data_IF_622501571433
#
_entry.id   IF_622501571433
#
_cell.length_a   1.000
_cell.length_b   1.000
_cell.length_c   1.000
_cell.angle_alpha   90.00
_cell.angle_beta   90.00
_cell.angle_gamma   90.00
#
_symmetry.space_group_name_H-M   'P 1'
#
loop_
_entity.id
_entity.type
_entity.pdbx_description
1 polymer ?
#
# COMPACT_ATOMS: atom_id res chain seq x y z
N UNK A 1 10.49 17.54 30.21
CA UNK A 1 11.13 19.42 29.81
C UNK A 1 10.07 19.88 30.78
N UNK A 2 10.33 20.87 31.13
CA UNK A 2 9.64 22.13 31.75
C UNK A 2 8.64 22.82 31.15
N UNK A 3 7.46 22.92 32.31
CA UNK A 3 6.57 23.33 31.59
C UNK A 3 7.09 24.47 30.45
N UNK A 4 8.13 25.34 30.78
CA UNK A 4 8.36 26.59 30.27
C UNK A 4 8.88 26.11 28.75
N UNK A 5 9.72 25.32 28.95
CA UNK A 5 10.17 24.40 27.55
C UNK A 5 8.86 24.16 26.24
N UNK A 6 7.76 23.98 27.16
CA UNK A 6 6.95 22.83 26.44
C UNK A 6 5.57 24.35 25.45
N UNK A 7 5.71 25.45 26.20
CA UNK A 7 5.13 26.47 26.20
C UNK A 7 5.61 27.23 25.30
N UNK A 8 7.30 27.33 25.21
CA UNK A 8 7.82 28.06 24.08
C UNK A 8 8.03 27.34 22.79
N UNK A 9 7.40 25.87 23.19
CA UNK A 9 7.15 25.19 21.39
C UNK A 9 5.74 25.46 20.57
N UNK A 10 5.10 26.28 21.64
CA UNK A 10 3.88 26.59 20.53
C UNK A 10 2.98 25.36 20.40
N UNK A 11 2.84 23.94 20.80
CA UNK A 11 2.23 22.97 20.75
C UNK A 11 1.13 23.26 21.15
N UNK A 12 -0.23 23.10 20.13
CA UNK A 12 -1.81 23.78 20.07
C UNK A 12 -2.16 22.07 20.63
N UNK A 13 -1.82 21.22 20.26
CA UNK A 13 -2.54 19.68 20.95
C UNK A 13 -2.03 19.82 22.51
N UNK A 14 -3.32 19.30 23.47
CA UNK A 14 -3.17 19.54 24.76
C UNK A 14 -2.58 18.06 25.41
N UNK A 15 -3.07 17.23 24.55
CA UNK A 15 -2.51 15.70 24.67
C UNK A 15 -1.53 15.29 24.58
N UNK A 16 -0.91 15.97 23.44
CA UNK A 16 0.55 16.06 22.95
C UNK A 16 1.43 17.03 23.89
N UNK A 17 0.90 17.96 24.37
CA UNK A 17 1.70 18.43 25.34
C UNK A 17 2.19 17.57 26.69
N UNK A 18 0.67 16.95 26.98
CA UNK A 18 0.73 16.65 28.06
C UNK A 18 1.51 15.24 28.21
N UNK A 19 1.54 14.39 27.19
CA UNK A 19 2.78 13.06 26.87
C UNK A 19 3.95 13.63 26.50
N UNK A 20 4.46 14.48 26.23
CA UNK A 20 5.50 15.41 25.72
C UNK A 20 6.62 15.81 27.48
N UNK A 21 5.69 16.17 28.02
CA UNK A 21 6.07 16.03 29.87
C UNK A 21 6.90 15.17 29.97
N UNK A 22 6.40 14.19 29.89
CA UNK A 22 7.27 12.35 29.91
C UNK A 22 7.97 11.49 29.10
N UNK A 23 8.31 12.81 28.31
CA UNK A 23 9.02 12.73 27.27
C UNK A 23 8.67 11.20 25.83
N UNK A 24 7.52 11.26 25.81
CA UNK A 24 6.45 10.48 24.79
C UNK A 24 6.32 11.40 23.54
N UNK A 25 6.13 11.61 22.39
CA UNK A 25 5.70 12.19 21.31
C UNK A 25 4.78 11.55 20.94
N UNK A 26 3.80 12.14 20.13
CA UNK A 26 2.66 11.14 19.61
C UNK A 26 2.24 12.29 18.32
N UNK A 27 2.71 10.55 17.18
CA UNK A 27 2.77 11.38 15.90
C UNK A 27 1.71 10.46 15.24
N UNK A 28 0.64 11.65 14.20
CA UNK A 28 -0.50 10.87 13.67
C UNK A 28 -1.00 11.98 12.54
N UNK A 29 -1.64 11.68 11.85
CA UNK A 29 -2.73 12.32 10.79
C UNK A 29 -3.23 14.00 11.62
N UNK A 30 -3.76 13.58 12.37
CA UNK A 30 -5.03 14.64 12.78
C UNK A 30 -3.86 16.01 13.23
N UNK A 31 -2.61 15.66 13.61
CA UNK A 31 -1.94 16.71 13.96
C UNK A 31 -1.42 17.79 13.37
N UNK A 32 -1.57 19.16 13.52
CA UNK A 32 -1.05 20.18 12.93
C UNK A 32 0.37 19.68 12.24
N UNK A 33 0.55 20.61 11.13
CA UNK A 33 2.08 20.34 10.51
C UNK A 33 3.24 21.10 11.89
N UNK A 34 2.42 22.17 11.80
CA UNK A 34 3.62 22.67 12.93
C UNK A 34 4.20 21.86 14.40
N UNK A 35 3.20 21.14 15.00
CA UNK A 35 3.55 20.18 16.06
C UNK A 35 4.15 18.90 15.54
N UNK A 36 3.43 18.33 14.31
CA UNK A 36 4.50 17.43 13.63
C UNK A 36 6.08 17.64 13.86
N UNK A 37 6.49 19.04 13.24
CA UNK A 37 7.77 19.47 13.14
C UNK A 37 8.45 19.37 14.30
N UNK A 38 7.98 19.84 15.45
CA UNK A 38 8.13 20.71 16.84
C UNK A 38 8.43 19.01 17.38
N UNK A 39 7.77 17.89 17.02
CA UNK A 39 8.02 16.40 18.02
C UNK A 39 9.21 16.01 17.02
N UNK A 40 9.28 16.33 15.93
CA UNK A 40 10.25 15.66 14.57
C UNK A 40 11.91 16.17 15.40
N UNK A 41 11.60 17.69 15.75
CA UNK A 41 12.90 18.08 15.88
C UNK A 41 13.39 17.52 17.52
N UNK A 42 12.33 17.25 18.36
CA UNK A 42 12.60 16.59 19.71
C UNK A 42 12.92 15.62 19.68
N UNK A 43 12.72 14.58 18.49
CA UNK A 43 12.67 13.35 18.57
C UNK A 43 14.27 13.20 18.23
N UNK A 44 14.58 13.85 16.75
CA UNK A 44 15.84 13.87 16.27
C UNK A 44 16.93 14.57 17.19
N UNK A 45 16.77 15.58 18.12
CA UNK A 45 17.68 15.98 19.15
C UNK A 45 17.88 15.19 20.59
N UNK A 46 16.91 13.86 20.73
CA UNK A 46 16.96 13.15 21.69
C UNK A 46 16.96 13.68 23.10
N UNK A 47 15.15 14.85 22.72
CA UNK A 47 14.85 15.30 24.11
C UNK A 47 13.86 14.21 24.41
N UNK A 48 12.98 13.84 23.35
CA UNK A 48 12.36 12.39 23.54
C UNK A 48 13.00 11.18 23.05
N UNK A 49 12.40 10.16 23.77
CA UNK A 49 13.06 8.83 24.05
C UNK A 49 11.85 7.92 23.15
N UNK A 50 10.96 7.93 23.24
CA UNK A 50 9.44 7.16 23.14
C UNK A 50 8.52 8.19 21.67
N UNK A 51 8.38 7.62 20.91
CA UNK A 51 7.69 7.90 19.82
C UNK A 51 6.07 7.19 19.53
N UNK A 52 4.95 7.31 19.63
CA UNK A 52 4.20 6.91 18.92
C UNK A 52 3.46 7.55 17.76
N UNK A 53 3.43 6.30 16.94
CA UNK A 53 3.21 6.54 15.51
C UNK A 53 1.51 6.12 15.27
N UNK A 54 1.05 6.54 14.19
CA UNK A 54 0.07 5.70 13.98
C UNK A 54 0.37 5.22 12.71
N UNK A 55 -0.37 3.76 12.23
CA UNK A 55 0.24 2.62 11.27
C UNK A 55 -0.21 3.78 9.66
N UNK A 56 -0.77 4.45 9.28
CA UNK A 56 -1.12 5.88 8.32
C UNK A 56 0.08 6.53 8.17
N UNK A 57 1.17 6.72 9.04
CA UNK A 57 1.62 7.41 9.12
C UNK A 57 3.01 6.82 8.58
N UNK A 58 3.05 5.57 8.22
CA UNK A 58 4.62 4.66 8.23
C UNK A 58 4.88 5.29 7.08
N UNK A 59 4.50 5.47 5.76
CA UNK A 59 4.97 6.12 4.44
C UNK A 59 5.26 7.33 4.59
N UNK A 60 4.58 8.85 5.66
CA UNK A 60 4.57 9.78 5.19
C UNK A 60 5.82 10.58 5.97
N UNK A 61 5.78 9.58 7.27
CA UNK A 61 7.16 9.97 7.87
C UNK A 61 7.91 10.38 7.40
N UNK A 62 9.04 11.43 7.73
CA UNK A 62 10.23 11.61 7.24
C UNK A 62 11.38 10.72 7.60
N UNK A 63 12.22 9.81 6.63
CA UNK A 63 12.81 8.74 6.74
C UNK A 63 13.60 8.79 7.65
N UNK A 64 14.47 9.85 8.17
CA UNK A 64 15.30 10.21 9.27
C UNK A 64 14.56 10.01 10.63
N UNK A 65 13.40 9.28 10.78
CA UNK A 65 13.06 9.17 11.85
C UNK A 65 13.05 7.68 11.86
N UNK A 66 14.20 7.19 12.68
CA UNK A 66 14.38 6.22 12.88
C UNK A 66 14.81 5.48 14.69
N UNK A 67 14.71 4.13 15.15
CA UNK A 67 14.88 3.97 16.08
C UNK A 67 15.60 2.87 16.77
N UNK A 68 16.43 3.00 17.40
CA UNK A 68 16.93 1.30 17.84
C UNK A 68 15.45 0.09 18.34
N UNK A 69 14.65 0.99 18.87
CA UNK A 69 13.50 -0.20 19.04
C UNK A 69 12.29 -0.18 18.24
N UNK A 70 11.81 -0.55 17.24
CA UNK A 70 10.89 -0.33 16.77
C UNK A 70 9.46 -1.59 17.28
N UNK A 71 8.59 -1.27 18.24
CA UNK A 71 7.34 -1.81 18.55
C UNK A 71 5.96 -2.18 17.78
N UNK A 72 5.79 -2.71 17.14
CA UNK A 72 4.34 -3.02 15.78
C UNK A 72 3.72 -3.34 17.03
N UNK A 73 2.55 -2.40 17.39
CA UNK A 73 1.47 -3.00 18.08
C UNK A 73 0.04 -2.94 17.51
N UNK A 74 -0.21 -4.25 17.39
CA UNK A 74 -1.76 -4.17 16.93
C UNK A 74 -1.47 -5.08 15.30
N UNK A 75 -1.37 -5.62 14.30
CA UNK A 75 -1.49 -6.26 13.16
C UNK A 75 -2.92 -6.07 12.16
N UNK A 76 -3.89 -5.50 12.68
CA UNK A 76 -4.91 -5.17 12.28
C UNK A 76 -5.77 -3.73 12.50
N UNK A 77 -6.76 -3.54 11.34
CA UNK A 77 -7.36 -2.08 11.34
C UNK A 77 -9.01 -2.84 11.44
N UNK A 78 -9.72 -1.87 11.31
CA UNK A 78 -11.22 -1.68 11.85
C UNK A 78 -11.59 -1.03 9.97
N UNK A 79 -12.34 -2.13 9.23
CA UNK A 79 -12.88 -1.51 8.04
C UNK A 79 -14.09 -0.72 8.27
N UNK A 80 -14.52 0.37 8.32
CA UNK A 80 -15.90 0.06 8.74
C UNK A 80 -17.23 -0.21 7.58
N UNK A 81 -16.46 -0.18 6.47
CA UNK A 81 -16.87 -0.69 4.98
C UNK A 81 -17.26 -1.97 5.30
N UNK A 82 -16.17 -3.08 5.74
CA UNK A 82 -16.80 -4.44 5.85
C UNK A 82 -17.36 -4.82 7.21
N UNK A 83 -17.39 -3.65 7.88
CA UNK A 83 -17.29 -4.14 9.63
C UNK A 83 -16.80 -4.75 10.12
N UNK A 84 -15.56 -5.08 10.10
CA UNK A 84 -14.54 -6.37 10.46
C UNK A 84 -13.19 -5.39 10.66
N UNK A 85 -12.54 -6.39 11.58
CA UNK A 85 -11.19 -5.93 11.90
C UNK A 85 -10.50 -7.07 10.73
N UNK A 86 -9.67 -6.43 9.79
CA UNK A 86 -8.48 -6.44 8.32
C UNK A 86 -7.00 -6.42 8.69
N UNK A 87 -6.25 -7.16 8.50
CA UNK A 87 -4.98 -7.44 8.33
C UNK A 87 -4.81 -6.20 7.78
N UNK A 88 -3.50 -6.02 8.14
CA UNK A 88 -2.02 -4.88 7.52
C UNK A 88 -2.01 -5.39 6.13
N UNK A 89 -1.31 -5.18 5.40
CA UNK A 89 -0.64 -5.69 4.13
C UNK A 89 0.89 -6.08 4.30
N UNK A 90 1.21 -6.35 4.30
CA UNK A 90 2.66 -7.04 4.69
C UNK A 90 3.71 -6.07 4.26
N UNK A 91 3.41 -5.17 3.03
CA UNK A 91 3.68 -4.16 3.23
C UNK A 91 3.96 -2.77 4.00
N UNK A 92 2.99 -2.46 4.22
CA UNK A 92 2.68 -1.57 5.68
C UNK A 92 3.64 -1.91 6.87
N UNK A 93 3.70 -3.19 7.52
CA UNK A 93 4.71 -3.60 8.50
C UNK A 93 5.93 -3.93 8.21
N UNK A 94 6.48 -3.92 6.59
CA UNK A 94 7.86 -3.63 6.23
C UNK A 94 8.52 -2.70 6.05
N UNK A 95 6.97 -1.11 5.83
CA UNK A 95 7.68 -0.07 6.16
C UNK A 95 7.53 0.16 7.75
N UNK A 96 6.88 0.16 8.25
CA UNK A 96 6.97 0.05 9.43
C UNK A 96 8.53 -0.80 10.01
N UNK A 97 8.59 -1.84 10.17
CA UNK A 97 9.96 -2.73 10.13
C UNK A 97 11.32 -1.90 9.73
N UNK A 98 11.24 -1.52 8.64
CA UNK A 98 12.28 -0.16 7.81
C UNK A 98 12.60 0.78 8.72
N UNK A 99 12.08 1.24 9.88
CA UNK A 99 12.17 2.04 10.84
C UNK A 99 13.03 2.15 12.19
N UNK A 100 13.42 0.78 11.96
CA UNK A 100 14.92 -0.10 12.90
C UNK A 100 16.06 0.40 12.73
N UNK A 101 16.96 1.08 12.73
CA UNK A 101 18.51 1.24 12.53
C UNK A 101 18.73 -0.28 12.08
N UNK A 102 19.91 -0.44 11.30
CA UNK A 102 20.39 -1.57 11.39
C UNK A 102 21.00 -2.45 12.02
N UNK A 103 21.38 -2.00 13.30
CA UNK A 103 21.50 -2.70 14.74
C UNK A 103 20.06 -3.04 15.69
N UNK A 104 19.20 -2.30 15.17
CA UNK A 104 17.67 -1.98 15.48
C UNK A 104 17.45 -3.36 15.52
N UNK A 105 16.04 -3.49 16.80
CA UNK A 105 15.33 -4.62 17.18
C UNK A 105 14.01 -4.34 16.78
N UNK A 106 13.14 -5.24 15.98
CA UNK A 106 12.04 -5.01 15.70
C UNK A 106 11.46 -6.10 16.74
N UNK A 107 10.03 -5.85 17.19
CA UNK A 107 8.88 -6.58 17.99
C UNK A 107 7.98 -6.62 17.41
N UNK A 108 7.40 -7.14 16.50
CA UNK A 108 6.09 -7.27 16.20
C UNK A 108 4.83 -8.22 17.54
N UNK A 109 4.10 -7.23 17.82
CA UNK A 109 2.76 -7.86 18.81
C UNK A 109 1.74 -8.12 17.78
N UNK A 110 1.37 -9.58 17.41
CA UNK A 110 0.46 -10.27 16.83
C UNK A 110 -0.26 -10.90 17.31
N UNK A 111 -1.38 -11.64 17.09
CA UNK A 111 -2.13 -13.04 17.61
C UNK A 111 -1.23 -14.19 17.20
N UNK A 112 -1.31 -15.31 18.10
CA UNK A 112 -0.64 -16.83 17.85
C UNK A 112 -0.77 -17.26 16.52
N UNK A 113 -2.05 -17.34 16.28
CA UNK A 113 -3.00 -17.47 14.92
C UNK A 113 -2.01 -17.29 13.80
N UNK A 114 -1.70 -15.81 13.35
CA UNK A 114 -1.06 -15.19 12.79
C UNK A 114 0.66 -14.94 12.69
N UNK A 115 1.23 -15.39 13.69
CA UNK A 115 2.55 -15.38 13.81
C UNK A 115 3.57 -16.32 12.73
N UNK A 116 3.03 -17.21 12.17
CA UNK A 116 3.71 -18.31 11.37
C UNK A 116 3.90 -17.58 10.34
N UNK A 117 2.84 -16.76 9.29
CA UNK A 117 2.68 -15.75 8.39
C UNK A 117 3.52 -14.46 8.47
N UNK A 118 3.17 -13.86 9.09
CA UNK A 118 4.57 -12.90 10.09
C UNK A 118 5.69 -13.21 9.78
N UNK A 119 6.20 -14.07 10.87
CA UNK A 119 7.65 -14.76 10.66
C UNK A 119 7.74 -15.27 9.57
N UNK A 120 7.62 -15.61 8.30
CA UNK A 120 7.72 -15.99 7.06
C UNK A 120 8.06 -15.43 6.03
N UNK A 121 7.37 -13.96 5.98
CA UNK A 121 7.95 -13.07 5.24
C UNK A 121 8.10 -11.55 6.16
N UNK A 122 8.69 -12.00 6.78
CA UNK A 122 9.59 -10.76 7.57
C UNK A 122 11.13 -11.44 7.45
N UNK A 123 10.99 -12.78 6.99
CA UNK A 123 12.60 -13.19 6.99
C UNK A 123 12.58 -13.89 5.25
N UNK A 124 12.13 -13.95 4.41
CA UNK A 124 11.85 -14.19 3.26
C UNK A 124 11.25 -13.28 2.44
N UNK A 125 11.96 -13.21 1.43
CA UNK A 125 11.32 -11.75 0.14
C UNK A 125 9.79 -11.99 0.02
N UNK A 126 9.09 -11.20 -0.07
CA UNK A 126 7.82 -11.15 -0.64
C UNK A 126 7.56 -11.36 -2.25
N UNK A 127 6.85 -12.74 -2.28
CA UNK A 127 6.21 -13.09 -3.69
C UNK A 127 5.34 -11.72 -3.96
N UNK A 128 5.73 -10.86 -4.81
CA UNK A 128 5.00 -9.99 -5.85
C UNK A 128 4.20 -10.54 -6.54
N UNK A 129 3.02 -10.20 -6.75
CA UNK A 129 2.36 -10.67 -8.19
C UNK A 129 1.47 -9.53 -8.45
N UNK A 130 0.46 -9.74 -9.73
CA UNK A 130 -0.26 -8.42 -10.30
C UNK A 130 -1.48 -8.75 -10.12
N UNK A 131 -2.02 -7.73 -9.48
CA UNK A 131 -3.37 -7.79 -9.55
C UNK A 131 -4.11 -6.75 -10.55
N UNK A 132 -3.36 -6.99 -11.73
CA UNK A 132 -4.14 -6.29 -12.91
C UNK A 132 -5.18 -6.79 -13.42
N UNK A 133 -5.45 -7.77 -13.48
CA UNK A 133 -6.18 -8.88 -14.17
C UNK A 133 -8.04 -8.70 -13.18
N UNK A 134 -7.96 -7.99 -12.22
CA UNK A 134 -8.91 -7.83 -11.24
C UNK A 134 -9.34 -6.32 -11.91
N UNK A 135 -8.48 -5.32 -12.07
CA UNK A 135 -8.85 -3.75 -12.39
C UNK A 135 -8.43 -3.50 -13.90
N UNK A 136 -8.84 -4.79 -15.14
CA UNK A 136 -8.22 -4.19 -16.30
C UNK A 136 -9.30 -3.43 -16.76
N UNK A 137 -10.77 -2.79 -16.33
CA UNK A 137 -11.24 -1.83 -17.14
C UNK A 137 -10.67 -0.40 -17.40
N UNK A 138 -10.02 -0.24 -16.55
CA UNK A 138 -10.36 1.21 -16.55
C UNK A 138 -8.17 1.47 -17.06
N UNK A 139 -7.36 0.86 -16.69
CA UNK A 139 -5.77 0.94 -17.92
C UNK A 139 -7.03 0.96 -19.26
N UNK A 140 -7.26 -0.31 -20.00
CA UNK A 140 -7.45 -0.71 -21.36
C UNK A 140 -8.15 0.08 -21.91
N UNK A 141 -9.61 1.44 -21.09
CA UNK A 141 -10.04 2.48 -21.21
C UNK A 141 -9.16 3.32 -21.55
N UNK A 142 -8.25 3.76 -20.48
CA UNK A 142 -7.37 4.73 -20.92
C UNK A 142 -6.53 4.85 -22.29
N UNK A 143 -6.01 3.63 -22.59
CA UNK A 143 -5.11 3.11 -23.72
C UNK A 143 -5.79 3.13 -25.39
N UNK A 144 -7.34 3.11 -25.34
CA UNK A 144 -8.20 3.13 -26.14
C UNK A 144 -8.62 4.63 -26.79
N UNK A 145 -8.55 5.55 -25.79
CA UNK A 145 -8.45 6.73 -25.88
C UNK A 145 -7.56 7.68 -25.92
N UNK A 146 -6.22 6.93 -25.73
CA UNK A 146 -5.28 7.30 -26.04
C UNK A 146 -4.56 6.92 -27.56
N UNK A 147 -5.10 6.11 -27.88
CA UNK A 147 -5.58 5.58 -29.11
C UNK A 147 -3.98 4.39 -29.64
N UNK A 148 -3.52 4.05 -28.47
CA UNK A 148 -2.75 2.85 -27.84
C UNK A 148 -3.24 1.98 -28.45
N UNK A 149 -4.28 1.12 -28.14
CA UNK A 149 -4.94 -0.05 -28.57
C UNK A 149 -6.24 0.38 -29.14
N UNK A 150 -6.02 0.00 -30.30
CA UNK A 150 -7.01 0.39 -31.62
C UNK A 150 -7.70 -1.45 -32.12
N UNK A 151 -7.32 -2.53 -31.38
CA UNK A 151 -7.69 -3.53 -31.81
C UNK A 151 -7.61 -4.45 -30.76
N UNK A 152 -8.50 -5.56 -30.64
CA UNK A 152 -8.19 -6.17 -30.01
C UNK A 152 -7.32 -7.41 -29.78
N UNK A 153 -6.36 -7.47 -30.59
CA UNK A 153 -4.75 -7.86 -30.89
C UNK A 153 -3.95 -6.42 -30.48
N UNK A 154 -3.96 -5.19 -30.72
CA UNK A 154 -3.23 -4.59 -29.38
C UNK A 154 -3.40 -4.63 -28.32
N UNK A 155 -4.70 -5.18 -27.76
CA UNK A 155 -4.61 -5.26 -26.48
C UNK A 155 -3.99 -6.23 -25.89
N UNK A 156 -4.16 -7.48 -26.92
CA UNK A 156 -3.33 -8.88 -26.38
C UNK A 156 -2.12 -8.36 -26.23
N UNK A 157 -1.70 -7.75 -27.23
CA UNK A 157 0.27 -7.09 -27.40
C UNK A 157 0.29 -6.06 -26.16
N UNK A 158 -0.64 -5.07 -25.79
CA UNK A 158 -0.41 -4.45 -24.56
C UNK A 158 -0.14 -4.94 -23.04
N UNK A 159 -1.40 -6.54 -23.26
CA UNK A 159 -0.89 -6.93 -22.00
C UNK A 159 -0.04 -7.99 -21.68
N UNK A 160 1.09 -8.23 -22.78
CA UNK A 160 1.71 -9.11 -22.75
C UNK A 160 3.51 -7.88 -22.49
N UNK A 161 3.35 -6.94 -22.74
CA UNK A 161 4.07 -5.84 -22.01
C UNK A 161 4.37 -5.48 -19.95
N UNK A 162 3.13 -6.23 -19.60
CA UNK A 162 3.00 -6.02 -18.16
C UNK A 162 3.84 -7.26 -17.37
N UNK A 163 3.73 -6.93 -15.76
CA UNK A 163 4.21 -7.68 -14.91
C UNK A 163 2.84 -8.89 -15.06
N UNK A 164 1.89 -8.75 -15.38
CA UNK A 164 0.92 -10.06 -15.14
C UNK A 164 1.57 -10.76 -15.82
N UNK A 165 1.66 -10.67 -17.28
CA UNK A 165 2.03 -11.79 -18.43
C UNK A 165 3.33 -12.61 -17.77
N UNK A 166 4.17 -11.78 -17.48
CA UNK A 166 5.42 -12.20 -16.95
C UNK A 166 5.22 -13.15 -15.81
N UNK A 167 4.67 -13.11 -14.91
CA UNK A 167 3.77 -13.96 -13.77
C UNK A 167 3.41 -15.08 -13.98
N UNK A 168 2.28 -14.59 -15.16
CA UNK A 168 1.05 -15.54 -15.20
C UNK A 168 1.70 -16.87 -15.84
N UNK A 169 3.07 -17.21 -16.67
CA UNK A 169 3.40 -18.43 -16.69
C UNK A 169 4.45 -19.27 -15.76
N UNK A 170 4.76 -18.06 -14.19
CA UNK A 170 5.38 -18.50 -13.60
C UNK A 170 4.26 -18.99 -12.24
N UNK A 171 2.63 -18.54 -11.86
CA UNK A 171 1.86 -18.93 -10.97
C UNK A 171 0.94 -18.61 -11.81
N UNK A 172 0.52 -20.02 -12.65
CA UNK A 172 -0.92 -19.75 -13.43
C UNK A 172 -2.61 -20.24 -12.77
N UNK A 173 -1.82 -20.40 -11.29
CA UNK A 173 -3.24 -20.55 -10.64
C UNK A 173 -4.03 -19.62 -10.05
N UNK A 174 -2.76 -18.75 -9.39
CA UNK A 174 -3.38 -17.34 -9.15
C UNK A 174 -4.09 -16.47 -9.66
N UNK A 175 -3.86 -16.82 -11.15
CA UNK A 175 -4.70 -16.10 -12.59
C UNK A 175 -5.55 -17.13 -12.58
N UNK A 176 -6.33 -17.65 -11.88
CA UNK A 176 -7.03 -18.95 -12.42
C UNK A 176 -6.76 -19.77 -14.08
N UNK A 177 -5.71 -19.66 -14.31
CA UNK A 177 -5.58 -20.25 -15.49
C UNK A 177 -5.33 -21.76 -15.24
N UNK A 178 -6.20 -22.20 -15.56
CA UNK A 178 -6.30 -24.00 -15.50
C UNK A 178 -6.43 -24.83 -16.61
N UNK A 179 -4.55 -25.10 -16.66
CA UNK A 179 -4.26 -25.68 -18.01
C UNK A 179 -3.99 -25.48 -19.53
N UNK A 180 -5.15 -23.81 -19.78
CA UNK A 180 -5.16 -23.58 -20.53
C UNK A 180 -3.95 -22.82 -21.12
N UNK A 181 -3.81 -22.36 -22.87
CA UNK A 181 -2.66 -21.59 -23.25
C UNK A 181 -3.19 -20.27 -23.25
N UNK A 182 -1.73 -19.51 -22.56
CA UNK A 182 -1.59 -18.02 -22.18
C UNK A 182 -2.35 -16.85 -23.05
N UNK A 183 -2.09 -17.59 -24.49
CA UNK A 183 -2.67 -16.46 -25.33
C UNK A 183 -3.80 -16.73 -25.65
N UNK A 184 -4.47 -18.09 -25.33
CA UNK A 184 -5.91 -17.90 -25.16
C UNK A 184 -6.81 -17.03 -24.19
N UNK A 185 -6.00 -17.53 -22.73
CA UNK A 185 -6.32 -16.70 -21.86
C UNK A 185 -6.78 -15.16 -21.64
N UNK A 186 -5.60 -14.70 -22.41
CA UNK A 186 -5.32 -13.40 -22.68
C UNK A 186 -6.22 -12.96 -23.58
N UNK A 187 -6.54 -13.54 -25.01
CA UNK A 187 -7.56 -13.15 -25.32
C UNK A 187 -9.18 -13.00 -25.09
N UNK A 188 -9.06 -14.29 -24.21
CA UNK A 188 -10.16 -13.99 -23.30
C UNK A 188 -10.31 -13.04 -22.99
N UNK A 189 -9.71 -12.76 -21.63
CA UNK A 189 -9.65 -11.48 -21.07
C UNK A 189 -9.90 -10.24 -21.72
N UNK A 190 -9.20 -10.04 -22.70
CA UNK A 190 -9.17 -8.76 -23.41
C UNK A 190 -10.52 -8.35 -24.05
N UNK A 191 -11.60 -9.79 -24.53
CA UNK A 191 -12.48 -9.80 -25.17
C UNK A 191 -13.85 -9.76 -23.62
N UNK A 192 -13.82 -10.38 -23.10
CA UNK A 192 -14.11 -9.50 -21.07
C UNK A 192 -14.51 -8.27 -21.04
N UNK A 193 -13.16 -7.87 -21.18
CA UNK A 193 -12.88 -6.06 -20.68
C UNK A 193 -13.35 -5.33 -22.09
N UNK A 194 -12.91 -5.62 -23.56
CA UNK A 194 -14.11 -4.63 -24.34
C UNK A 194 -15.35 -4.94 -24.47
N UNK A 195 -15.74 -6.00 -24.20
CA UNK A 195 -17.45 -6.43 -24.06
C UNK A 195 -17.89 -5.56 -22.68
N UNK A 196 -17.23 -5.82 -21.86
CA UNK A 196 -18.01 -4.93 -20.47
C UNK A 196 -17.38 -3.26 -20.59
N UNK A 197 -17.42 -2.70 -21.37
CA UNK A 197 -16.39 -1.55 -21.73
C UNK A 197 -17.35 -0.84 -23.09
N UNK A 198 -18.30 -1.61 -23.88
CA UNK A 198 -18.93 -1.48 -24.43
C UNK A 198 -20.56 -1.31 -24.11
N UNK A 199 -20.53 -2.47 -23.02
CA UNK A 199 -21.90 -2.30 -22.00
C UNK A 199 -21.81 -1.18 -21.57
N UNK A 200 -21.50 -0.60 -20.58
CA UNK A 200 -20.81 0.62 -20.07
C UNK A 200 -20.91 2.19 -21.18
N UNK A 201 -21.01 1.84 -22.47
CA UNK A 201 -21.15 2.97 -23.64
C UNK A 201 -19.54 3.73 -23.15
N UNK A 202 -18.93 3.18 -22.90
CA UNK A 202 -17.09 3.65 -23.23
C UNK A 202 -16.55 3.73 -24.20
N UNK A 203 -17.11 2.70 -24.96
CA UNK A 203 -16.58 2.48 -26.39
C UNK A 203 -17.82 1.82 -27.52
N UNK A 204 -16.90 2.03 -28.86
CA UNK A 204 -17.84 1.27 -29.95
C UNK A 204 -17.28 0.40 -30.67
N UNK A 205 -17.79 -0.91 -30.53
CA UNK A 205 -16.62 -1.70 -31.11
C UNK A 205 -17.48 -1.84 -32.55
N UNK A 206 -15.96 -2.02 -33.71
CA UNK A 206 -16.52 -1.59 -34.76
C UNK A 206 -16.09 -2.68 -35.79
N UNK A 207 -16.81 -3.43 -36.47
CA UNK A 207 -16.53 -4.73 -37.52
C UNK A 207 -16.26 -5.82 -36.82
N UNK A 208 -16.51 -5.96 -35.41
CA UNK A 208 -15.86 -7.04 -33.95
C UNK A 208 -14.52 -7.04 -34.28
N UNK A 209 -14.06 -6.10 -34.76
CA UNK A 209 -12.25 -5.83 -34.61
C UNK A 209 -12.08 -4.56 -33.67
N UNK A 210 -12.53 -3.26 -34.45
CA UNK A 210 -11.97 -2.24 -34.21
C UNK A 210 -12.51 -1.40 -32.82
N UNK A 211 -11.81 -0.85 -32.03
CA UNK A 211 -12.24 -0.04 -30.78
C UNK A 211 -11.76 1.24 -30.66
N UNK A 212 -13.03 2.18 -30.66
CA UNK A 212 -13.25 3.78 -30.69
C UNK A 212 -13.67 4.03 -29.97
N UNK A 213 -13.12 4.90 -29.03
CA UNK A 213 -13.70 5.77 -28.00
C UNK A 213 -14.73 6.23 -27.99
N UNK A 214 -15.89 6.48 -27.68
CA UNK A 214 -17.02 7.06 -27.43
C UNK A 214 -17.03 8.39 -26.69
#
# INVERSE_FOLDING_TARGET
MTDDELDMLGIRDEFLRMTLAFGIGLYHAALKESDRKAVHELYMNGKIQILLITSDMAWTMDRRLTAHLVVIKGTEFYDSKEERYLDYPITDLLAMTGRATEMGVVRVLVQESKKGFYQTFLREPLPVESSLHESLLDPVKKEIVAGRIKTRQDGVDYLSWTLMYRRLGQNPSYYGLENDKVDKYLSQLVTQVTEKLAEEKCIKIIDHFKLVPL
#
